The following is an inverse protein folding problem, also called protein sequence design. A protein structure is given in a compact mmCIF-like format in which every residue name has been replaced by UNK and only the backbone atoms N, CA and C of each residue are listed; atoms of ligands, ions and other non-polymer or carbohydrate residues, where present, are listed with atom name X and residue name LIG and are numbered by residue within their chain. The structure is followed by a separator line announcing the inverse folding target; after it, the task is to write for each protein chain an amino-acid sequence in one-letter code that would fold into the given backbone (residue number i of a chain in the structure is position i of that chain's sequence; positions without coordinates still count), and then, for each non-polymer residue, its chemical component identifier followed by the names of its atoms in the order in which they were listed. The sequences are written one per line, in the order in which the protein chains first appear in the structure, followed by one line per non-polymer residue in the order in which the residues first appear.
data_IF_506104388345
#
_entry.id   IF_506104388345
#
_cell.length_a   1.000
_cell.length_b   1.000
_cell.length_c   1.000
_cell.angle_alpha   90.00
_cell.angle_beta   90.00
_cell.angle_gamma   90.00
#
_symmetry.space_group_name_H-M   'P 1'
#
loop_
_entity.id
_entity.type
_entity.pdbx_description
1 polymer ?
#
# COMPACT_ATOMS: atom_id res chain seq x y z
N UNK A 1 13.69 0.68 18.94
CA UNK A 1 13.50 0.71 17.24
C UNK A 1 14.79 2.02 16.79
N UNK A 2 15.62 1.98 15.97
CA UNK A 2 16.70 2.89 15.98
C UNK A 2 15.59 3.40 14.80
N UNK A 3 16.09 5.17 14.38
CA UNK A 3 15.69 6.30 13.48
C UNK A 3 15.65 5.40 12.19
N UNK A 4 15.97 4.79 11.60
CA UNK A 4 15.92 4.08 10.99
C UNK A 4 14.64 2.90 10.46
N UNK A 5 13.99 2.64 11.56
CA UNK A 5 12.86 1.34 11.73
C UNK A 5 11.45 1.76 11.13
N UNK A 6 11.49 3.11 11.26
CA UNK A 6 10.01 3.47 11.22
C UNK A 6 10.14 4.06 9.61
N UNK A 7 10.96 4.67 8.55
CA UNK A 7 10.65 4.91 7.20
C UNK A 7 11.06 3.43 6.60
N UNK A 8 11.68 2.39 7.22
CA UNK A 8 11.85 1.22 6.90
C UNK A 8 10.15 0.05 7.00
N UNK A 9 9.73 0.36 7.48
CA UNK A 9 8.25 -0.15 8.12
C UNK A 9 7.48 0.66 6.91
N UNK A 10 7.21 2.08 7.14
CA UNK A 10 6.73 2.41 6.12
C UNK A 10 6.35 1.89 4.79
N UNK A 11 7.94 1.95 4.22
CA UNK A 11 8.09 1.49 3.17
C UNK A 11 7.55 0.30 2.34
N UNK A 12 8.10 -1.07 3.48
CA UNK A 12 7.57 -2.12 3.66
C UNK A 12 6.24 -1.79 3.40
N UNK A 13 5.47 -1.36 4.39
CA UNK A 13 3.76 -1.23 4.49
C UNK A 13 3.36 -1.11 3.19
N UNK A 14 4.17 0.31 2.69
CA UNK A 14 3.41 0.86 1.28
C UNK A 14 3.43 -0.41 0.50
N UNK A 15 4.57 -1.20 0.31
CA UNK A 15 5.00 -2.14 -0.89
C UNK A 15 3.77 -3.30 -0.48
N UNK A 16 3.28 -3.83 0.84
CA UNK A 16 2.57 -5.08 1.33
C UNK A 16 1.06 -4.48 0.63
N UNK A 17 0.58 -2.79 0.96
CA UNK A 17 -0.65 -2.48 0.57
C UNK A 17 -1.01 -2.69 -1.19
N UNK A 18 0.19 -2.42 -1.78
CA UNK A 18 0.02 -2.28 -3.20
C UNK A 18 0.49 -3.66 -3.68
N UNK A 19 0.49 -4.73 -3.06
CA UNK A 19 0.97 -6.01 -3.18
C UNK A 19 -0.37 -6.55 -3.03
N UNK A 20 -0.77 -6.60 -2.10
CA UNK A 20 -2.64 -6.96 -1.38
C UNK A 20 -3.00 -7.46 -2.87
N UNK A 21 -3.85 -6.08 -3.28
CA UNK A 21 -4.41 -6.19 -4.38
C UNK A 21 -3.94 -6.49 -5.24
N UNK A 22 -3.36 -7.25 -5.60
CA UNK A 22 -2.80 -8.39 -7.16
C UNK A 22 -3.42 -9.38 -6.83
N UNK A 23 -2.85 -10.00 -5.38
CA UNK A 23 -3.63 -11.30 -5.09
C UNK A 23 -4.73 -12.11 -5.89
N UNK A 24 -4.76 -13.24 -6.11
CA UNK A 24 -5.76 -13.82 -6.75
C UNK A 24 -7.07 -14.46 -5.61
N UNK A 25 -6.53 -14.17 -4.41
CA UNK A 25 -7.65 -14.28 -3.00
C UNK A 25 -8.02 -13.35 -2.54
N UNK A 26 -7.70 -12.02 -2.82
CA UNK A 26 -7.83 -10.74 -2.51
C UNK A 26 -9.14 -10.11 -3.96
N UNK A 27 -8.70 -10.63 -4.50
CA UNK A 27 -9.78 -10.28 -6.02
C UNK A 27 -10.70 -11.18 -5.60
N UNK A 28 -10.64 -12.73 -5.46
CA UNK A 28 -11.87 -12.94 -5.36
C UNK A 28 -12.81 -12.97 -3.88
N UNK A 29 -12.03 -12.33 -3.17
CA UNK A 29 -12.88 -12.04 -1.85
C UNK A 29 -13.52 -10.67 -1.87
N UNK A 30 -12.88 -9.98 -2.52
CA UNK A 30 -13.54 -8.60 -2.76
C UNK A 30 -14.72 -8.68 -4.20
N UNK A 31 -14.66 -9.59 -5.13
CA UNK A 31 -15.30 -10.08 -6.21
C UNK A 31 -16.56 -10.11 -5.45
N UNK A 32 -16.37 -10.98 -4.62
CA UNK A 32 -17.87 -11.91 -3.80
C UNK A 32 -18.41 -10.77 -3.02
N UNK A 33 -17.79 -9.99 -2.46
CA UNK A 33 -18.46 -8.81 -1.45
C UNK A 33 -19.15 -8.10 -2.80
N UNK A 34 -18.61 -7.76 -3.40
CA UNK A 34 -19.71 -6.29 -4.44
C UNK A 34 -20.63 -7.27 -5.21
N UNK A 35 -20.45 -8.45 -5.33
CA UNK A 35 -21.51 -9.40 -6.38
C UNK A 35 -21.12 -9.10 -7.76
N UNK A 36 -19.81 -9.16 -8.02
CA UNK A 36 -19.43 -8.98 -9.65
C UNK A 36 -19.29 -7.76 -10.17
N UNK A 37 -19.07 -6.73 -9.31
CA UNK A 37 -19.01 -5.42 -10.00
C UNK A 37 -17.38 -5.14 -10.11
N UNK A 38 -16.62 -5.29 -11.26
CA UNK A 38 -15.53 -5.42 -11.53
C UNK A 38 -15.21 -3.53 -11.80
N UNK A 39 -16.11 -2.75 -11.74
CA UNK A 39 -15.82 -1.43 -11.76
C UNK A 39 -14.85 -1.33 -10.08
N UNK A 40 -16.24 -1.65 -9.20
CA UNK A 40 -15.84 -1.61 -7.54
C UNK A 40 -14.53 -2.01 -7.26
N UNK A 41 -14.29 -3.25 -7.95
CA UNK A 41 -13.04 -3.86 -7.30
C UNK A 41 -12.01 -3.21 -7.94
N UNK A 42 -12.24 -2.72 -9.32
CA UNK A 42 -10.56 -2.11 -10.06
C UNK A 42 -10.64 -0.75 -9.13
N UNK A 43 -11.74 -0.09 -8.72
CA UNK A 43 -11.60 1.47 -7.79
C UNK A 43 -10.71 1.17 -7.07
N UNK A 44 -11.48 0.06 -5.58
CA UNK A 44 -10.52 -0.22 -4.73
C UNK A 44 -9.14 -0.72 -5.04
N UNK A 45 -8.75 -1.16 -5.58
CA UNK A 45 -7.34 -1.89 -5.82
C UNK A 45 -6.90 -0.52 -5.97
N UNK A 46 -6.87 0.46 -6.96
CA UNK A 46 -6.47 1.99 -7.32
C UNK A 46 -6.44 2.47 -6.35
N UNK A 47 -7.50 2.37 -5.19
CA UNK A 47 -7.20 3.32 -3.97
C UNK A 47 -6.09 2.46 -3.13
N UNK A 48 -6.04 1.61 -2.85
CA UNK A 48 -5.44 0.65 -2.06
C UNK A 48 -3.72 1.30 -2.51
N UNK A 49 -3.84 0.53 -3.88
CA UNK A 49 -2.52 1.00 -4.92
C UNK A 49 -1.93 2.41 -4.52
N UNK A 50 -2.64 3.80 -4.60
CA UNK A 50 -2.62 4.95 -3.98
C UNK A 50 -2.09 5.28 -2.66
N UNK A 51 -2.99 4.31 -1.73
CA UNK A 51 -3.25 4.67 -0.18
C UNK A 51 -1.11 4.38 0.32
N UNK A 52 -0.79 2.82 -0.67
CA UNK A 52 0.68 2.32 -0.62
C UNK A 52 1.49 3.10 -1.36
N UNK A 53 1.15 4.12 -2.45
CA UNK A 53 2.04 4.87 -2.98
C UNK A 53 2.28 6.25 -1.91
N UNK A 54 1.41 6.90 -1.13
CA UNK A 54 1.72 7.98 -0.06
C UNK A 54 2.29 7.45 1.18
N UNK A 55 2.05 5.81 1.38
CA UNK A 55 2.95 5.26 2.31
C UNK A 55 4.51 5.30 1.59
N UNK A 56 4.69 5.05 0.38
CA UNK A 56 5.89 4.79 0.17
C UNK A 56 6.78 6.38 0.37
N UNK A 57 5.89 6.97 -0.41
CA UNK A 57 6.48 8.95 -0.70
C UNK A 57 6.69 9.20 0.92
N UNK A 58 5.85 8.75 2.22
CA UNK A 58 6.43 9.08 3.57
C UNK A 58 7.13 8.68 4.15
N UNK A 59 7.78 7.42 3.73
CA UNK A 59 8.76 6.49 3.98
C UNK A 59 9.78 6.93 3.83
N UNK A 60 9.95 7.27 2.22
CA UNK A 60 11.04 8.18 1.33
C UNK A 60 11.14 9.23 2.17
N UNK A 61 10.33 10.52 2.40
CA UNK A 61 10.74 11.41 3.36
C UNK A 61 11.11 11.42 4.40
N UNK A 62 10.72 10.91 5.04
CA UNK A 62 10.99 10.22 6.67
C UNK A 62 12.40 9.62 6.60
N UNK A 63 13.13 9.34 5.60
CA UNK A 63 14.52 8.46 5.08
C UNK A 63 15.63 9.58 5.03
N UNK A 64 14.66 10.47 3.95
CA UNK A 64 15.15 11.39 3.39
C UNK A 64 15.94 12.50 4.76
N UNK A 65 15.02 13.12 5.25
CA UNK A 65 15.37 13.64 6.92
C UNK A 65 16.10 12.81 7.63
N UNK A 66 16.06 11.55 7.95
CA UNK A 66 16.84 10.98 8.57
C UNK A 66 18.44 10.81 8.50
N UNK A 67 18.54 10.93 7.29
CA UNK A 67 19.70 11.64 6.41
C UNK A 67 20.21 12.52 5.82
N UNK A 68 19.72 13.53 6.35
CA UNK A 68 19.81 14.73 5.92
C UNK A 68 20.07 15.66 6.78
N UNK A 69 19.39 15.54 7.76
CA UNK A 69 19.03 15.84 9.40
C UNK A 69 20.23 15.21 10.45
#
# INVERSE_FOLDING_TARGET
MGPLGLPLFLMIAGIVLMWQPRTKRWKKRISAYFAGDEQRVKQRANTFFLLGFCFLLAGFAYLYRAVTG
#
